data_IF_333232133556
#
_entry.id   IF_333232133556
#
_cell.length_a   1.000
_cell.length_b   1.000
_cell.length_c   1.000
_cell.angle_alpha   90.00
_cell.angle_beta   90.00
_cell.angle_gamma   90.00
#
_symmetry.space_group_name_H-M   'P 1'
#
loop_
_entity.id
_entity.type
_entity.pdbx_description
1 polymer ?
#
# COMPACT_ATOMS: atom_id res chain seq x y z
N UNK A 1 0.73 -47.56 10.31
CA UNK A 1 0.04 -46.39 10.52
C UNK A 1 0.76 -44.71 10.01
N UNK A 2 1.14 -44.42 9.06
CA UNK A 2 1.46 -43.25 8.81
C UNK A 2 1.19 -42.61 6.91
N UNK A 3 -0.10 -42.13 7.09
CA UNK A 3 -0.77 -41.49 6.17
C UNK A 3 -1.59 -39.82 6.17
N UNK A 4 -1.83 -40.05 7.48
CA UNK A 4 -3.09 -38.95 7.92
C UNK A 4 -2.05 -37.28 7.84
N UNK A 5 -0.69 -37.43 8.13
CA UNK A 5 0.23 -36.38 7.79
C UNK A 5 0.40 -35.38 6.44
N UNK A 6 0.33 -36.27 5.54
CA UNK A 6 0.36 -35.81 4.18
C UNK A 6 -0.92 -35.30 3.15
N UNK A 7 -1.69 -35.89 3.69
CA UNK A 7 -2.96 -35.22 3.03
C UNK A 7 -3.31 -33.60 3.72
N UNK A 8 -3.07 -33.49 4.82
CA UNK A 8 -3.67 -32.45 5.48
C UNK A 8 -2.42 -31.64 5.49
N UNK A 9 -1.62 -31.36 4.98
CA UNK A 9 -0.60 -30.81 4.18
C UNK A 9 -0.79 -30.50 3.13
N UNK A 10 -1.09 -31.45 2.34
CA UNK A 10 -1.39 -30.86 0.78
C UNK A 10 -2.79 -30.93 1.01
N UNK A 11 -4.14 -30.86 1.24
CA UNK A 11 -5.02 -29.53 1.47
C UNK A 11 -4.59 -28.38 1.67
N UNK A 12 -4.18 -28.03 2.86
CA UNK A 12 -3.54 -26.70 3.35
C UNK A 12 -2.90 -26.28 2.53
N UNK A 13 -2.12 -26.25 1.88
CA UNK A 13 -1.16 -25.90 0.81
C UNK A 13 -1.75 -25.69 -0.50
N UNK A 14 -3.10 -26.14 -0.69
CA UNK A 14 -3.96 -26.87 -1.84
C UNK A 14 -4.95 -25.12 -2.14
N UNK A 15 -5.32 -25.27 -0.56
CA UNK A 15 -5.89 -24.18 0.32
C UNK A 15 -5.68 -22.29 0.10
N UNK A 16 -4.34 -22.45 0.40
CA UNK A 16 -3.51 -21.26 0.84
C UNK A 16 -2.87 -20.58 -0.79
N UNK A 17 -2.36 -21.70 -1.75
CA UNK A 17 -2.33 -21.76 -3.38
C UNK A 17 -4.14 -20.92 -4.07
N UNK A 18 -5.11 -21.37 -3.88
CA UNK A 18 -6.16 -20.86 -3.89
C UNK A 18 -6.58 -19.35 -3.46
N UNK A 19 -6.10 -19.02 -1.98
CA UNK A 19 -6.83 -17.98 -1.26
C UNK A 19 -6.03 -17.02 -1.82
N UNK A 20 -4.26 -17.36 -2.31
CA UNK A 20 -3.36 -16.46 -2.92
C UNK A 20 -3.74 -16.26 -4.43
N UNK A 21 -4.27 -17.20 -4.82
CA UNK A 21 -4.50 -16.72 -6.90
C UNK A 21 -6.01 -15.73 -6.53
N UNK A 22 -7.00 -16.03 -5.67
CA UNK A 22 -7.96 -15.00 -5.23
C UNK A 22 -7.26 -13.37 -5.42
N UNK A 23 -6.37 -13.33 -3.98
CA UNK A 23 -5.67 -11.99 -4.20
C UNK A 23 -5.10 -11.33 -5.04
N UNK A 24 -4.67 -12.55 -6.14
CA UNK A 24 -3.74 -11.50 -6.87
C UNK A 24 -4.48 -11.35 -8.29
N UNK A 25 -5.65 -12.11 -7.89
CA UNK A 25 -6.43 -12.04 -9.20
C UNK A 25 -7.27 -10.59 -8.89
N UNK A 26 -7.91 -10.55 -7.56
CA UNK A 26 -8.05 -8.75 -7.09
C UNK A 26 -7.39 -7.96 -7.64
N UNK A 27 -5.94 -7.96 -7.50
CA UNK A 27 -4.96 -6.92 -7.41
C UNK A 27 -5.20 -6.47 -9.02
N UNK A 28 -5.22 -7.65 -9.81
CA UNK A 28 -5.06 -7.60 -11.33
C UNK A 28 -6.63 -6.60 -11.73
N UNK A 29 -7.82 -7.12 -11.08
CA UNK A 29 -8.89 -6.60 -11.22
C UNK A 29 -9.12 -5.09 -10.98
N UNK A 30 -9.02 -4.82 -9.92
CA UNK A 30 -8.38 -3.49 -9.66
C UNK A 30 -7.97 -2.32 -10.21
N UNK A 31 -6.51 -2.95 -10.58
CA UNK A 31 -5.74 -2.12 -11.16
C UNK A 31 -6.05 -1.65 -12.45
N UNK A 32 -6.73 -2.27 -12.87
CA UNK A 32 -7.26 -2.10 -14.41
C UNK A 32 -7.86 -0.69 -14.41
N UNK A 33 -9.16 -0.43 -13.78
CA UNK A 33 -9.56 0.75 -12.95
C UNK A 33 -11.01 0.70 -14.10
N UNK A 34 -11.09 -0.74 -14.57
CA UNK A 34 -12.32 -0.71 -15.43
C UNK A 34 -13.64 -0.47 -14.53
N UNK A 35 -14.54 0.30 -15.45
CA UNK A 35 -16.01 0.30 -14.67
C UNK A 35 -16.63 -0.99 -14.03
N UNK A 36 -16.81 -0.80 -12.72
CA UNK A 36 -17.33 -2.66 -11.89
C UNK A 36 -15.98 -3.30 -11.46
N UNK A 37 -14.93 -2.41 -11.55
CA UNK A 37 -13.56 -3.60 -10.82
C UNK A 37 -13.40 -3.68 -9.47
N UNK A 38 -14.18 -2.55 -8.75
CA UNK A 38 -14.66 -2.35 -7.38
C UNK A 38 -15.59 -3.73 -7.05
N UNK A 39 -15.81 -4.82 -7.74
CA UNK A 39 -16.62 -5.99 -7.49
C UNK A 39 -16.27 -7.21 -6.94
N UNK A 40 -16.56 -7.58 -5.66
CA UNK A 40 -15.68 -8.95 -4.97
C UNK A 40 -16.47 -9.91 -5.81
N UNK A 41 -17.85 -9.69 -6.52
CA UNK A 41 -18.71 -10.56 -7.52
C UNK A 41 -18.05 -10.57 -8.88
N UNK A 42 -17.82 -9.84 -9.26
CA UNK A 42 -17.42 -9.62 -10.36
C UNK A 42 -16.32 -10.26 -10.59
N UNK A 43 -15.24 -9.90 -9.31
CA UNK A 43 -13.58 -10.53 -9.27
C UNK A 43 -13.91 -11.93 -9.33
N UNK A 44 -14.81 -12.27 -7.99
CA UNK A 44 -15.28 -13.86 -7.82
C UNK A 44 -15.13 -14.37 -9.27
N UNK A 45 -16.66 -14.29 -10.45
CA UNK A 45 -16.61 -14.45 -10.88
C UNK A 45 -15.36 -14.96 -12.31
N UNK A 46 -14.36 -13.68 -12.16
CA UNK A 46 -13.93 -13.51 -13.70
C UNK A 46 -12.78 -14.33 -12.83
N UNK A 47 -12.32 -14.92 -11.98
CA UNK A 47 -11.18 -15.85 -11.45
C UNK A 47 -12.17 -17.20 -11.79
N UNK A 48 -12.95 -17.26 -12.06
CA UNK A 48 -13.87 -18.91 -11.94
C UNK A 48 -13.98 -19.12 -10.32
N UNK A 49 -14.23 -18.57 -9.43
CA UNK A 49 -14.78 -18.76 -8.37
C UNK A 49 -16.62 -18.67 -8.18
N UNK A 50 -16.89 -18.81 -6.96
CA UNK A 50 -18.10 -18.28 -6.66
C UNK A 50 -18.33 -17.53 -5.56
N UNK A 51 -19.11 -16.41 -5.13
CA UNK A 51 -19.25 -15.63 -4.06
C UNK A 51 -19.09 -16.10 -2.97
N UNK A 52 -19.85 -17.60 -2.95
CA UNK A 52 -19.75 -18.29 -1.81
C UNK A 52 -18.55 -18.76 -1.31
N UNK A 53 -17.32 -18.97 -2.63
CA UNK A 53 -16.08 -19.74 -1.67
C UNK A 53 -14.99 -18.73 -1.61
N UNK A 54 -15.29 -17.06 -1.89
CA UNK A 54 -14.85 -15.87 -1.35
C UNK A 54 -15.32 -16.05 0.04
N UNK A 55 -16.79 -15.96 0.22
CA UNK A 55 -17.03 -15.39 1.67
C UNK A 55 -16.36 -16.81 2.31
N UNK A 56 -16.21 -17.90 2.26
CA UNK A 56 -15.58 -19.24 2.54
C UNK A 56 -14.16 -19.13 3.10
N UNK A 57 -13.69 -18.15 2.21
CA UNK A 57 -12.18 -17.98 2.41
C UNK A 57 -11.83 -16.48 3.41
N UNK A 58 -12.77 -15.46 3.47
CA UNK A 58 -12.55 -14.15 4.07
C UNK A 58 -13.74 -13.70 4.47
N UNK A 59 -14.74 -14.64 4.89
CA UNK A 59 -15.96 -14.25 5.67
C UNK A 59 -16.69 -13.14 5.18
N UNK A 60 -16.99 -12.26 4.87
CA UNK A 60 -16.96 -10.74 3.32
C UNK A 60 -16.37 -9.70 2.65
N UNK A 61 -17.44 -8.95 2.52
CA UNK A 61 -16.49 -8.02 1.79
C UNK A 61 -15.41 -7.20 2.16
N UNK A 62 -15.78 -6.98 3.59
CA UNK A 62 -15.15 -6.53 4.16
C UNK A 62 -13.69 -6.84 4.53
N UNK A 63 -13.31 -8.33 5.14
CA UNK A 63 -12.65 -9.09 5.40
C UNK A 63 -11.84 -9.54 3.92
N UNK A 64 -12.69 -9.46 2.83
CA UNK A 64 -11.93 -9.79 1.65
C UNK A 64 -11.15 -8.73 0.80
N UNK A 65 -11.58 -7.24 1.20
CA UNK A 65 -10.50 -6.01 0.91
C UNK A 65 -9.46 -6.21 1.96
N UNK A 66 -9.94 -6.25 3.15
CA UNK A 66 -8.71 -6.14 4.19
C UNK A 66 -7.28 -7.36 4.03
N UNK A 67 -7.82 -8.46 3.27
CA UNK A 67 -7.37 -9.88 2.74
C UNK A 67 -5.98 -9.14 1.34
N UNK A 68 -6.97 -8.34 0.55
CA UNK A 68 -6.63 -7.56 -0.64
C UNK A 68 -5.24 -7.03 0.02
N UNK A 69 -5.49 -5.96 0.69
CA UNK A 69 -4.99 -5.01 1.42
C UNK A 69 -3.56 -5.34 1.76
N UNK A 70 -3.92 -6.29 3.45
CA UNK A 70 -2.64 -7.09 3.36
C UNK A 70 -1.61 -7.68 2.71
N UNK A 71 -2.43 -8.65 1.62
CA UNK A 71 -1.57 -9.20 0.40
C UNK A 71 -0.60 -8.01 -0.11
N UNK A 72 -1.12 -6.77 -0.33
CA UNK A 72 -0.25 -5.91 -1.26
C UNK A 72 0.38 -5.55 -0.28
N UNK A 73 0.54 -4.88 1.19
CA UNK A 73 1.59 -4.90 1.73
C UNK A 73 2.88 -5.58 2.25
N UNK A 74 2.11 -7.22 2.38
CA UNK A 74 3.00 -7.80 2.42
C UNK A 74 4.01 -8.42 1.02
N UNK A 75 3.50 -7.77 -0.40
CA UNK A 75 4.63 -7.67 -1.29
C UNK A 75 5.12 -6.58 -1.39
N UNK A 76 4.91 -5.47 -0.84
CA UNK A 76 6.06 -4.14 -0.90
C UNK A 76 7.14 -4.19 -0.19
N UNK A 77 6.85 -5.21 0.97
CA UNK A 77 8.01 -5.86 1.95
C UNK A 77 7.20 -4.22 3.46
N UNK A 78 8.51 -4.83 3.65
CA UNK A 78 8.85 -3.48 5.29
C UNK A 78 9.00 -2.00 3.90
N UNK A 79 8.36 -1.21 4.66
CA UNK A 79 9.15 0.68 3.95
C UNK A 79 10.51 0.41 3.90
N UNK A 80 11.38 0.55 2.39
CA UNK A 80 12.97 0.14 2.83
C UNK A 80 13.14 1.82 3.41
N UNK A 81 13.24 1.46 4.38
CA UNK A 81 14.07 2.58 5.13
C UNK A 81 15.81 2.42 4.69
N UNK A 82 16.12 3.85 4.62
CA UNK A 82 17.34 4.25 3.80
C UNK A 82 18.74 2.45 4.78
N UNK A 83 18.67 1.55 3.69
CA UNK A 83 19.88 0.71 4.26
C UNK A 83 21.07 1.36 5.16
N UNK A 84 21.11 2.56 4.37
CA UNK A 84 22.51 3.10 4.92
C UNK A 84 21.93 4.47 5.82
N UNK A 85 22.25 4.34 7.25
CA UNK A 85 22.18 4.88 8.29
C UNK A 85 23.39 6.51 8.34
N UNK A 86 24.55 5.80 7.46
CA UNK A 86 25.22 6.95 7.47
C UNK A 86 25.57 8.13 5.61
N UNK A 87 24.64 7.94 5.35
CA UNK A 87 24.00 8.94 4.32
C UNK A 87 23.50 10.02 4.78
N UNK A 88 23.96 11.31 4.08
CA UNK A 88 23.40 12.71 4.21
C UNK A 88 21.67 12.49 4.10
N UNK A 89 21.06 13.70 5.03
CA UNK A 89 19.83 13.85 5.30
C UNK A 89 19.31 13.88 3.45
N UNK A 90 19.92 14.43 2.67
CA UNK A 90 19.44 14.77 1.22
C UNK A 90 19.40 13.41 0.54
N UNK A 91 20.10 12.69 0.49
CA UNK A 91 20.67 11.44 -0.17
C UNK A 91 19.19 10.59 0.76
N UNK A 92 19.06 10.19 1.90
CA UNK A 92 17.97 9.80 2.56
C UNK A 92 16.62 10.25 2.31
N UNK A 93 16.61 11.51 2.47
CA UNK A 93 15.10 12.19 1.85
C UNK A 93 15.11 11.62 -0.03
N UNK A 94 15.92 11.98 -0.76
CA UNK A 94 15.68 11.12 -1.84
C UNK A 94 15.36 10.02 -2.44
N UNK A 95 16.05 8.96 -1.46
CA UNK A 95 16.21 7.67 -1.34
C UNK A 95 14.49 7.47 -1.18
N UNK A 96 13.82 8.19 -0.45
CA UNK A 96 12.35 7.84 0.42
C UNK A 96 11.32 8.36 -0.72
N UNK A 97 11.67 9.69 -1.28
CA UNK A 97 10.91 9.81 -2.66
C UNK A 97 10.63 9.41 -3.62
N UNK A 98 12.06 8.74 -4.15
CA UNK A 98 12.25 8.07 -5.39
C UNK A 98 11.40 6.49 -5.02
N UNK A 99 11.84 6.00 -4.00
CA UNK A 99 10.99 4.61 -4.01
C UNK A 99 9.71 4.68 -3.77
N UNK A 100 9.35 5.84 -3.09
CA UNK A 100 7.51 6.05 -3.33
C UNK A 100 7.17 6.24 -4.35
N UNK A 101 7.56 6.83 -5.34
CA UNK A 101 7.86 7.85 -6.51
C UNK A 101 7.60 6.09 -7.77
N UNK A 102 8.66 5.50 -7.53
CA UNK A 102 8.24 4.22 -8.25
C UNK A 102 7.19 3.16 -7.58
N UNK A 103 7.25 3.20 -6.46
CA UNK A 103 6.08 2.69 -5.49
C UNK A 103 4.52 2.94 -6.08
N UNK A 104 4.58 3.94 -5.97
CA UNK A 104 3.06 4.51 -6.69
C UNK A 104 2.70 3.99 -7.91
N UNK A 105 3.77 4.16 -9.30
CA UNK A 105 3.49 3.88 -10.63
C UNK A 105 2.83 2.27 -10.30
N UNK A 106 3.31 1.31 -9.25
CA UNK A 106 3.12 0.18 -9.74
C UNK A 106 1.75 -0.10 -9.77
N UNK A 107 1.56 -1.69 -10.53
CA UNK A 107 -0.06 -2.07 -10.36
C UNK A 107 -0.77 -2.32 -9.01
N UNK A 108 0.31 -2.73 -8.06
CA UNK A 108 -0.22 -2.77 -6.25
C UNK A 108 -0.60 -1.64 -5.82
N UNK A 109 -0.50 -0.61 -6.18
CA UNK A 109 -0.74 1.19 -5.79
C UNK A 109 -1.66 1.48 -6.58
N UNK A 110 -2.17 1.23 -7.96
CA UNK A 110 -3.45 1.37 -8.75
C UNK A 110 -4.60 0.89 -8.09
N UNK A 111 -4.19 -0.28 -7.63
CA UNK A 111 -5.60 -1.08 -6.63
C UNK A 111 -5.99 -0.54 -5.83
N UNK A 112 -4.93 -0.04 -5.32
CA UNK A 112 -4.97 0.36 -3.35
C UNK A 112 -5.62 1.56 -3.83
N UNK A 113 -5.52 2.28 -4.60
CA UNK A 113 -6.22 3.71 -4.90
C UNK A 113 -7.65 3.86 -5.38
N UNK A 114 -7.86 2.51 -6.36
CA UNK A 114 -8.97 2.48 -6.92
C UNK A 114 -9.96 1.68 -5.98
N UNK A 115 -9.12 0.45 -4.88
CA UNK A 115 -10.57 0.31 -4.01
C UNK A 115 -10.09 1.43 -2.85
N UNK A 116 -10.03 2.57 -2.68
CA UNK A 116 -10.36 3.35 -1.33
C UNK A 116 -11.05 4.42 -2.61
N UNK A 117 -11.05 4.69 -3.87
CA UNK A 117 -12.31 5.11 -4.49
C UNK A 117 -13.14 5.19 -4.45
N UNK A 118 -13.42 4.15 -4.31
CA UNK A 118 -14.78 3.12 -4.26
C UNK A 118 -15.12 2.86 -3.05
N UNK A 119 -14.18 2.96 -1.57
CA UNK A 119 -14.74 2.96 -0.56
C UNK A 119 -15.08 4.27 0.00
N UNK A 120 -16.02 4.18 1.45
CA UNK A 120 -16.76 5.38 1.81
C UNK A 120 -15.20 6.41 2.29
N UNK A 121 -14.91 7.91 2.07
CA UNK A 121 -14.14 8.82 2.11
C UNK A 121 -14.21 8.90 3.27
N UNK A 122 -14.98 9.33 4.39
CA UNK A 122 -15.23 9.92 5.50
C UNK A 122 -14.24 8.63 6.30
N UNK A 123 -13.63 9.03 7.48
CA UNK A 123 -12.69 7.76 7.98
C UNK A 123 -14.09 7.09 9.30
N UNK A 124 -14.82 7.95 9.35
CA UNK A 124 -16.02 7.52 10.54
C UNK A 124 -17.16 6.23 9.71
N UNK A 125 -17.59 6.74 8.94
CA UNK A 125 -18.30 5.62 7.87
C UNK A 125 -17.51 4.84 7.47
N UNK A 126 -16.58 5.00 7.27
CA UNK A 126 -15.20 3.67 6.59
C UNK A 126 -15.36 2.60 7.85
N UNK A 127 -15.05 3.23 8.85
CA UNK A 127 -14.61 2.06 10.40
C UNK A 127 -15.96 1.29 10.26
N UNK A 128 -16.99 1.97 10.41
CA UNK A 128 -18.64 1.62 10.70
C UNK A 128 -18.79 0.67 10.02
N UNK A 129 -18.54 0.68 8.34
CA UNK A 129 -19.32 0.12 7.47
C UNK A 129 -17.99 -0.80 7.07
N UNK A 130 -16.28 -1.02 7.08
CA UNK A 130 -15.39 -2.26 6.58
C UNK A 130 -14.99 -1.86 7.86
N UNK A 131 -14.86 -2.64 8.93
CA UNK A 131 -14.02 -2.20 9.85
C UNK A 131 -12.65 -2.83 10.16
N UNK A 132 -12.28 -3.89 9.14
CA UNK A 132 -11.29 -5.00 8.88
C UNK A 132 -10.39 -4.18 7.83
N UNK A 133 -11.13 -3.83 6.97
CA UNK A 133 -10.15 -2.37 5.98
C UNK A 133 -9.82 -1.59 6.05
N UNK A 134 -10.70 -0.25 7.14
CA UNK A 134 -10.16 0.54 7.73
C UNK A 134 -8.94 0.39 8.87
N UNK A 135 -8.94 -0.96 10.08
CA UNK A 135 -7.75 -1.12 10.53
C UNK A 135 -6.42 -1.59 9.63
N UNK A 136 -6.57 -2.00 8.50
CA UNK A 136 -5.44 -1.94 7.36
C UNK A 136 -4.57 -0.94 7.28
N UNK A 137 -6.06 0.07 6.79
CA UNK A 137 -5.27 1.40 6.47
C UNK A 137 -4.79 2.05 7.66
N UNK A 138 -5.11 1.89 8.87
CA UNK A 138 -4.53 2.69 10.25
C UNK A 138 -3.08 1.62 10.67
N UNK A 139 -3.15 0.35 10.33
CA UNK A 139 -1.95 -0.03 10.84
C UNK A 139 -0.80 0.71 9.68
N UNK A 140 -1.16 0.78 8.25
CA UNK A 140 -0.31 0.81 7.59
C UNK A 140 0.70 2.62 8.13
N UNK A 141 -0.98 3.88 8.27
CA UNK A 141 -0.42 4.84 8.78
C UNK A 141 0.93 4.76 9.86
N UNK A 142 0.69 3.56 10.51
CA UNK A 142 1.46 3.57 12.00
C UNK A 142 2.75 3.41 11.56
N UNK A 143 2.71 2.19 10.58
CA UNK A 143 3.83 1.42 10.22
C UNK A 143 4.90 2.26 9.60
N UNK A 144 4.19 3.27 8.76
CA UNK A 144 4.66 4.32 7.75
C UNK A 144 5.11 5.57 9.15
N UNK A 145 4.86 5.69 9.74
CA UNK A 145 5.62 6.96 10.72
C UNK A 145 6.55 6.78 11.73
N UNK A 146 6.40 5.51 11.92
CA UNK A 146 7.25 4.31 12.50
C UNK A 146 8.89 4.28 11.61
N UNK A 147 8.46 3.78 10.62
CA UNK A 147 9.47 3.79 9.68
C UNK A 147 10.57 4.93 9.26
N UNK A 148 9.36 6.44 9.43
CA UNK A 148 9.98 7.60 8.73
C UNK A 148 11.11 7.87 10.22
N UNK A 149 10.61 7.83 11.23
CA UNK A 149 11.04 8.19 12.47
C UNK A 149 12.60 7.11 12.48
N UNK A 150 12.52 6.28 12.32
CA UNK A 150 13.75 4.90 12.88
C UNK A 150 14.54 5.53 11.36
N UNK A 151 14.45 6.20 10.11
CA UNK A 151 15.27 6.71 8.88
C UNK A 151 16.00 7.97 9.50
N UNK A 152 15.29 8.89 10.16
CA UNK A 152 16.19 9.96 10.65
C UNK A 152 16.81 10.36 12.07
N UNK A 153 16.60 8.91 12.83
CA UNK A 153 16.72 9.20 14.39
C UNK A 153 17.73 9.58 14.71
N UNK A 154 19.24 9.28 13.79
CA UNK A 154 20.72 9.95 14.10
C UNK A 154 21.12 11.02 13.27
N UNK A 155 20.07 11.60 12.78
CA UNK A 155 20.68 12.88 12.59
C UNK A 155 20.47 13.94 13.15
N UNK A 156 19.68 13.82 14.45
CA UNK A 156 19.10 15.26 15.47
C UNK A 156 18.44 16.44 14.91
N UNK A 157 17.16 15.44 14.21
CA UNK A 157 16.22 16.64 13.37
C UNK A 157 15.59 16.20 14.40
N UNK A 158 14.04 17.31 14.35
CA UNK A 158 13.20 17.08 15.43
C UNK A 158 11.84 15.92 15.07
N UNK A 159 11.76 15.14 16.09
CA UNK A 159 10.94 14.39 16.04
C UNK A 159 9.73 14.56 15.01
N UNK A 160 8.95 15.87 15.93
CA UNK A 160 7.54 16.60 15.54
C UNK A 160 7.88 16.30 13.97
N UNK A 161 8.99 17.44 13.47
CA UNK A 161 8.94 18.35 11.80
C UNK A 161 9.44 16.79 11.21
N UNK A 162 10.10 15.49 11.94
CA UNK A 162 9.39 14.40 11.13
C UNK A 162 8.12 13.31 11.28
N UNK A 163 7.44 13.87 11.83
CA UNK A 163 6.29 13.39 11.74
C UNK A 163 5.32 14.16 10.79
N UNK A 164 5.21 15.49 10.50
CA UNK A 164 4.80 16.53 9.89
C UNK A 164 5.16 16.40 8.32
N UNK A 165 6.58 16.05 7.98
CA UNK A 165 6.89 15.76 6.78
C UNK A 165 6.44 13.96 6.13
N UNK A 166 6.44 12.90 7.45
CA UNK A 166 5.61 12.27 6.97
C UNK A 166 4.28 11.96 7.01
N UNK A 167 3.66 12.80 7.61
CA UNK A 167 2.37 13.29 7.35
C UNK A 167 1.96 13.43 5.72
N UNK A 168 2.81 14.71 5.17
CA UNK A 168 2.55 15.25 3.57
C UNK A 168 2.84 14.43 2.75
N UNK A 169 4.05 13.31 3.11
CA UNK A 169 4.89 12.81 1.45
C UNK A 169 3.71 12.09 0.74
N UNK A 170 2.94 10.98 1.55
CA UNK A 170 2.28 10.14 0.92
C UNK A 170 1.29 10.87 -0.27
N UNK A 171 0.63 12.05 0.38
CA UNK A 171 -0.43 13.14 -0.37
C UNK A 171 0.13 13.38 -1.74
N UNK A 172 1.34 14.20 -1.33
CA UNK A 172 2.19 14.77 -2.43
C UNK A 172 2.55 13.58 -3.64
N UNK A 173 3.25 12.59 -2.79
CA UNK A 173 3.72 11.47 -4.13
C UNK A 173 2.83 11.18 -4.56
N UNK A 174 1.34 10.87 -4.33
CA UNK A 174 -0.05 10.50 -5.41
C UNK A 174 0.03 11.67 -6.10
N UNK A 175 0.10 13.26 -5.93
CA UNK A 175 -0.48 13.92 -6.67
C UNK A 175 0.61 14.13 -7.94
N UNK A 176 1.89 13.71 -7.79
CA UNK A 176 2.98 13.40 -8.54
C UNK A 176 3.04 12.44 -9.37
N UNK A 177 3.09 11.16 -8.78
CA UNK A 177 2.35 9.71 -9.49
C UNK A 177 1.08 10.60 -10.62
N UNK A 178 0.09 11.13 -10.12
CA UNK A 178 -1.21 11.23 -10.60
C UNK A 178 -0.98 12.06 -12.17
N UNK A 179 -0.16 13.46 -11.75
CA UNK A 179 0.08 14.14 -12.79
C UNK A 179 0.68 13.51 -13.81
N UNK A 180 1.74 12.39 -13.93
CA UNK A 180 2.62 11.46 -14.78
C UNK A 180 1.60 10.47 -15.63
N UNK A 181 0.48 9.97 -14.70
CA UNK A 181 -0.79 9.04 -15.49
C UNK A 181 -1.30 9.49 -16.08
N UNK A 182 -1.41 10.99 -15.71
CA UNK A 182 -2.27 11.93 -16.61
C UNK A 182 -1.73 12.83 -18.23
N UNK A 183 -0.03 12.04 -18.23
CA UNK A 183 0.42 12.67 -19.36
C UNK A 183 0.80 14.42 -19.18
N UNK A 184 1.01 14.52 -18.04
CA UNK A 184 1.18 16.06 -17.55
C UNK A 184 2.33 16.74 -18.67
N UNK A 185 2.56 17.78 -19.02
CA UNK A 185 3.59 17.93 -19.96
C UNK A 185 5.04 18.60 -18.56
N UNK A 186 4.79 18.72 -17.62
CA UNK A 186 5.49 18.79 -16.54
C UNK A 186 7.46 17.95 -16.78
N UNK A 187 7.82 18.22 -16.29
CA UNK A 187 9.36 17.29 -15.78
C UNK A 187 8.80 16.78 -14.41
N UNK A 188 8.74 15.83 -13.89
CA UNK A 188 8.72 14.92 -12.70
C UNK A 188 10.04 14.68 -12.20
N UNK A 189 11.11 14.92 -13.10
CA UNK A 189 12.30 14.48 -11.79
C UNK A 189 12.80 15.72 -11.49
N UNK A 190 12.24 16.62 -12.03
CA UNK A 190 12.47 18.35 -11.44
C UNK A 190 11.70 18.40 -10.41
N UNK A 191 10.31 18.20 -10.19
CA UNK A 191 9.44 18.32 -8.80
C UNK A 191 9.42 17.26 -7.82
N UNK A 192 10.54 15.85 -8.22
CA UNK A 192 10.77 15.38 -7.29
C UNK A 192 12.23 15.53 -6.74
N UNK A 193 12.90 16.73 -7.18
CA UNK A 193 14.39 17.24 -7.30
C UNK A 193 13.95 18.20 -6.01
N UNK A 194 12.32 18.83 -6.65
CA UNK A 194 12.27 20.44 -6.14
C UNK A 194 11.80 19.92 -4.37
N UNK A 195 11.15 18.89 -4.44
CA UNK A 195 10.40 18.17 -3.51
C UNK A 195 11.39 17.65 -2.26
N UNK A 196 12.35 17.18 -2.77
CA UNK A 196 13.50 16.96 -1.76
C UNK A 196 14.05 17.71 -0.86
N UNK A 197 14.64 18.85 -2.27
CA UNK A 197 15.18 19.98 -1.54
C UNK A 197 14.83 21.07 -0.27
N UNK A 198 13.18 20.84 -0.61
CA UNK A 198 12.19 21.75 0.02
C UNK A 198 11.96 20.85 1.35
N UNK A 199 12.20 19.51 1.94
CA UNK A 199 12.02 18.69 2.68
C UNK A 199 13.08 18.48 3.62
N UNK A 200 14.66 18.30 3.00
CA UNK A 200 15.81 18.42 3.19
C UNK A 200 15.73 20.26 4.16
N UNK A 201 15.72 20.88 3.58
CA UNK A 201 15.72 22.00 4.17
C UNK A 201 14.44 23.03 5.07
N UNK A 202 13.87 22.05 4.90
CA UNK A 202 12.65 22.34 6.44
C UNK A 202 13.16 21.20 7.77
N UNK A 203 14.08 20.04 7.39
CA UNK A 203 14.44 19.38 8.50
C UNK A 203 15.66 19.90 8.92
N UNK A 204 16.50 20.47 8.13
CA UNK A 204 17.71 20.88 7.85
C UNK A 204 18.09 21.24 10.07
N UNK A 205 18.74 21.22 11.03
CA UNK A 205 18.87 22.00 12.42
C UNK A 205 19.64 22.92 11.77
N UNK A 206 18.98 24.11 11.64
CA UNK A 206 19.21 25.43 12.23
C UNK A 206 20.34 25.88 13.27
#
# INVERSE_FOLDING_TARGET
>A
MAAAGTQGRRSNRRGLATRENMLDAAIRSLASGDPGSVSAARIAKDIGATWGAVKYQFGDVDGFWAAVLHHTAKRRGELPVPSDSNAPLQQRVAAIIDLLYDGLISTHSRAIENLRAALPSDPDELERLYPQTAAEFVSWGQAWNTSCQKAFADLGVDSQRILEVAAFIPGAMRGLASERLLGSFNDHDLARHGLTNAIVAYLDPT
#
